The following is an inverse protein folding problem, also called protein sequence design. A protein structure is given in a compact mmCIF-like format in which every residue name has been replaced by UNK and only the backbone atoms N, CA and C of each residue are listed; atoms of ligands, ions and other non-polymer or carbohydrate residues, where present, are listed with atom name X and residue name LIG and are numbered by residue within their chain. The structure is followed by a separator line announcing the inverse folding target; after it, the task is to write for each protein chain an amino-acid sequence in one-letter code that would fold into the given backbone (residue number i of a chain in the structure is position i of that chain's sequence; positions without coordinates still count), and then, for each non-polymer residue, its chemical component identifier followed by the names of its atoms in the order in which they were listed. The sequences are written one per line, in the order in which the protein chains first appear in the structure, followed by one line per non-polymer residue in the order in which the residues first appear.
data_IF_794964217178
#
_entry.id   IF_794964217178
#
_cell.length_a   1.000
_cell.length_b   1.000
_cell.length_c   1.000
_cell.angle_alpha   90.00
_cell.angle_beta   90.00
_cell.angle_gamma   90.00
#
_symmetry.space_group_name_H-M   'P 1'
#
loop_
_entity.id
_entity.type
_entity.pdbx_description
1 polymer ?
#
# COMPACT_ATOMS: atom_id res chain seq x y z
N UNK A 1 26.28 30.48 2.01
CA UNK A 1 25.45 29.88 2.76
C UNK A 1 23.83 30.44 3.14
N UNK A 2 23.49 32.08 3.07
CA UNK A 2 22.63 32.30 3.57
C UNK A 2 21.51 32.35 2.78
N UNK A 3 21.55 32.01 1.22
CA UNK A 3 19.95 31.76 0.58
C UNK A 3 19.72 29.91 0.96
N UNK A 4 20.07 29.17 1.40
CA UNK A 4 19.71 28.03 1.95
C UNK A 4 19.42 28.23 3.63
N UNK A 5 19.34 29.28 4.28
CA UNK A 5 18.27 29.57 5.21
C UNK A 5 17.65 30.31 5.26
N UNK A 6 17.46 31.09 3.95
CA UNK A 6 15.81 31.75 3.97
C UNK A 6 14.94 30.59 2.89
N UNK A 7 15.39 29.77 2.13
CA UNK A 7 14.44 29.05 1.45
C UNK A 7 13.93 27.95 2.55
N UNK A 8 14.49 27.24 3.74
CA UNK A 8 14.04 26.78 5.09
C UNK A 8 13.05 27.52 6.13
N UNK A 9 13.45 29.07 5.80
CA UNK A 9 12.57 29.16 6.20
C UNK A 9 10.95 30.04 5.90
N UNK A 10 11.20 30.27 3.92
CA UNK A 10 9.96 30.01 3.51
C UNK A 10 9.55 28.51 3.38
N UNK A 11 9.40 27.79 3.46
CA UNK A 11 9.58 26.35 4.05
C UNK A 11 8.34 26.28 5.17
N UNK A 12 9.33 26.57 6.09
CA UNK A 12 8.45 26.36 7.61
C UNK A 12 7.61 27.05 7.16
N UNK A 13 7.22 29.14 7.14
CA UNK A 13 6.39 29.65 6.97
C UNK A 13 5.46 28.92 6.02
N UNK A 14 5.60 28.36 5.01
CA UNK A 14 4.54 27.69 4.08
C UNK A 14 3.84 26.54 4.36
N UNK A 15 4.69 25.88 5.54
CA UNK A 15 3.91 24.50 6.59
C UNK A 15 3.28 25.00 7.52
N UNK A 16 3.30 26.11 8.20
CA UNK A 16 2.37 26.97 9.32
C UNK A 16 1.34 27.15 8.60
N UNK A 17 1.36 28.02 7.36
CA UNK A 17 0.31 28.17 7.00
C UNK A 17 -0.76 27.48 6.81
N UNK A 18 -0.11 26.28 5.86
CA UNK A 18 -0.77 25.33 5.89
C UNK A 18 -1.26 24.39 7.11
N UNK A 19 -0.34 24.48 8.14
CA UNK A 19 -1.30 23.84 8.94
C UNK A 19 -2.79 24.79 9.77
N UNK A 20 -2.31 25.93 9.72
CA UNK A 20 -3.57 27.30 9.71
C UNK A 20 -4.80 26.88 9.15
N UNK A 21 -4.76 27.18 7.99
CA UNK A 21 -5.96 26.99 6.97
C UNK A 21 -7.41 25.73 7.32
N UNK A 22 -8.03 26.53 7.82
CA UNK A 22 -9.41 25.35 8.21
C UNK A 22 -9.85 24.44 6.66
N UNK A 23 -9.23 24.46 5.54
CA UNK A 23 -9.73 23.61 4.49
C UNK A 23 -8.34 22.24 4.93
N UNK A 24 -7.75 22.68 5.78
CA UNK A 24 -6.75 21.27 6.48
C UNK A 24 -7.15 20.44 7.11
N UNK A 25 -7.95 22.06 8.59
CA UNK A 25 -7.99 21.60 9.46
C UNK A 25 -8.87 19.64 9.84
N UNK A 26 -9.74 19.92 9.20
CA UNK A 26 -10.48 18.22 9.01
C UNK A 26 -9.54 17.23 9.03
N UNK A 27 -8.19 17.24 8.26
CA UNK A 27 -7.54 16.28 7.81
C UNK A 27 -6.81 15.49 8.71
N UNK A 28 -6.55 14.37 8.92
CA UNK A 28 -6.33 13.66 9.79
C UNK A 28 -4.44 13.34 9.78
N UNK A 29 -3.95 13.62 11.28
CA UNK A 29 -2.67 14.67 11.40
C UNK A 29 -1.54 13.65 10.67
N UNK A 30 -1.71 12.51 10.78
CA UNK A 30 -0.77 11.75 9.84
C UNK A 30 -0.94 12.04 8.32
N UNK A 31 -1.72 12.26 7.66
CA UNK A 31 -1.95 12.85 6.63
C UNK A 31 -1.28 14.39 6.38
N UNK A 32 -1.69 15.57 7.30
CA UNK A 32 -0.39 16.64 7.58
C UNK A 32 0.86 16.38 7.22
N UNK A 33 1.31 15.54 7.77
CA UNK A 33 2.60 15.02 8.24
C UNK A 33 3.29 13.99 6.92
N UNK A 34 2.69 13.16 6.38
CA UNK A 34 2.87 12.84 5.15
C UNK A 34 2.67 14.01 4.09
N UNK A 35 2.22 14.86 4.20
CA UNK A 35 2.10 16.32 3.29
C UNK A 35 3.38 16.66 2.97
N UNK A 36 3.72 17.38 4.34
CA UNK A 36 5.65 17.96 4.90
C UNK A 36 6.27 17.28 4.42
N UNK A 37 6.19 16.20 4.69
CA UNK A 37 7.37 14.78 4.13
C UNK A 37 7.27 15.45 2.87
N UNK A 38 6.56 14.89 1.78
CA UNK A 38 6.40 15.13 0.39
C UNK A 38 6.64 16.27 0.13
N UNK A 39 6.65 17.41 0.59
CA UNK A 39 7.26 18.80 0.42
C UNK A 39 8.24 18.98 0.75
N UNK A 40 9.69 17.38 1.16
CA UNK A 40 10.70 17.94 1.87
C UNK A 40 11.30 18.67 2.63
N UNK A 41 10.61 18.48 4.23
CA UNK A 41 10.53 18.92 5.20
C UNK A 41 10.98 18.20 6.16
N UNK A 42 11.84 17.57 6.68
CA UNK A 42 12.59 16.94 7.73
C UNK A 42 11.79 16.86 9.29
N UNK A 43 11.60 15.80 9.68
CA UNK A 43 10.80 15.39 10.52
C UNK A 43 11.06 16.32 12.34
N UNK A 44 12.40 17.30 12.17
CA UNK A 44 12.61 18.30 13.02
C UNK A 44 11.91 19.41 12.87
N UNK A 45 11.85 20.22 11.43
CA UNK A 45 11.02 20.83 11.05
C UNK A 45 9.12 21.00 10.88
N UNK A 46 9.26 19.74 10.77
CA UNK A 46 7.39 19.49 10.73
C UNK A 46 7.04 19.58 12.48
N UNK A 47 8.13 19.01 13.42
CA UNK A 47 7.38 19.11 14.69
C UNK A 47 7.71 20.76 14.96
N UNK A 48 8.62 21.36 14.61
CA UNK A 48 8.92 23.22 14.91
C UNK A 48 7.06 23.61 14.32
N UNK A 49 6.94 23.21 12.68
CA UNK A 49 5.78 23.90 12.62
C UNK A 49 4.37 24.08 12.67
N UNK A 50 4.38 22.63 13.31
CA UNK A 50 3.50 22.03 14.46
C UNK A 50 3.15 22.45 15.97
N UNK A 51 4.51 23.25 16.28
CA UNK A 51 3.98 23.30 17.49
C UNK A 51 3.82 25.21 17.24
N UNK A 52 4.15 25.77 16.20
CA UNK A 52 3.89 27.30 15.59
C UNK A 52 2.76 27.49 15.75
N UNK A 53 2.02 26.64 14.66
CA UNK A 53 0.95 26.47 13.74
C UNK A 53 -0.51 26.10 15.27
N UNK A 54 -0.04 25.51 16.39
CA UNK A 54 -0.88 25.12 17.34
C UNK A 54 -0.71 26.32 18.35
N UNK A 55 0.02 27.47 17.95
CA UNK A 55 0.53 28.28 19.36
C UNK A 55 -0.10 29.70 18.04
N UNK A 56 -0.72 29.61 17.00
CA UNK A 56 -1.00 30.09 16.29
C UNK A 56 -2.77 29.89 16.14
N UNK A 57 -3.27 28.56 16.30
CA UNK A 57 -4.74 28.28 16.71
C UNK A 57 -5.00 28.71 17.87
N UNK A 58 -4.31 28.84 19.01
CA UNK A 58 -4.59 29.11 20.28
C UNK A 58 -5.01 30.88 20.63
N UNK A 59 -4.34 31.44 19.49
CA UNK A 59 -5.08 32.85 19.59
C UNK A 59 -6.38 33.10 19.03
N UNK A 60 -7.13 32.19 18.57
CA UNK A 60 -8.15 32.44 17.69
C UNK A 60 -9.69 31.65 19.01
N UNK A 61 -9.21 30.95 19.88
CA UNK A 61 -9.64 30.94 21.03
C UNK A 61 -9.87 32.23 21.99
N UNK A 62 -10.86 33.13 22.13
CA UNK A 62 -10.38 34.10 22.83
C UNK A 62 -10.02 33.79 24.22
N UNK A 63 -8.53 34.99 25.09
CA UNK A 63 -8.08 34.43 26.03
C UNK A 63 -8.99 34.56 27.32
N UNK A 64 -9.02 33.70 28.29
CA UNK A 64 -9.75 33.60 29.53
C UNK A 64 -9.49 34.44 30.40
N UNK A 65 -10.87 35.36 30.64
CA UNK A 65 -10.40 36.57 31.66
C UNK A 65 -9.41 36.19 32.97
N UNK A 66 -8.36 36.78 33.40
CA UNK A 66 -7.90 37.09 34.16
C UNK A 66 -8.22 37.76 35.62
N UNK A 67 -8.15 37.32 36.82
CA UNK A 67 -8.59 38.70 37.92
C UNK A 67 -8.11 39.42 37.69
N UNK A 68 -9.02 40.48 38.42
CA UNK A 68 -8.61 41.83 38.60
C UNK A 68 -7.47 42.11 39.69
N UNK A 69 -6.23 42.81 39.33
CA UNK A 69 -5.15 42.94 40.36
C UNK A 69 -5.75 44.59 40.12
N UNK A 70 -6.01 45.24 41.54
CA UNK A 70 -6.01 46.72 42.07
C UNK A 70 -4.92 47.42 41.35
N UNK A 71 -5.13 48.68 41.36
CA UNK A 71 -4.39 49.80 40.57
C UNK A 71 -4.01 50.17 41.50
N UNK A 72 -2.57 50.41 41.44
CA UNK A 72 -1.30 51.34 42.21
C UNK A 72 -0.98 52.78 41.33
N UNK A 73 -1.89 54.02 42.45
CA UNK A 73 -1.65 55.29 41.70
C UNK A 73 -0.48 55.82 41.13
N UNK A 74 -1.53 56.41 39.68
CA UNK A 74 0.16 56.94 38.86
C UNK A 74 0.63 58.24 39.36
N UNK A 75 1.74 58.40 38.78
CA UNK A 75 2.61 59.34 38.86
C UNK A 75 2.13 60.97 37.79
N UNK A 76 2.37 62.03 38.69
CA UNK A 76 2.14 63.38 37.74
C UNK A 76 3.36 63.81 37.20
N UNK A 77 3.57 64.02 35.76
CA UNK A 77 4.66 64.58 35.20
C UNK A 77 3.92 65.69 35.35
N UNK A 78 4.52 67.51 35.68
CA UNK A 78 4.46 68.57 35.26
C UNK A 78 6.17 69.02 35.33
N UNK A 79 6.37 69.85 34.13
CA UNK A 79 8.03 70.28 34.07
C UNK A 79 8.05 71.87 34.45
N UNK A 80 8.96 72.31 34.35
CA UNK A 80 9.80 73.39 33.91
C UNK A 80 9.40 74.99 35.27
N UNK A 81 10.45 75.88 35.68
CA UNK A 81 10.69 76.59 36.21
C UNK A 81 12.29 77.09 37.23
N UNK A 82 12.35 78.10 36.53
CA UNK A 82 13.98 78.88 36.73
C UNK A 82 13.98 79.29 38.30
N UNK A 83 14.72 78.90 39.25
CA UNK A 83 14.65 79.67 40.77
C UNK A 83 15.84 79.75 41.66
N UNK A 84 16.57 80.36 41.77
CA UNK A 84 17.97 80.68 42.44
C UNK A 84 17.58 81.66 43.30
N UNK A 85 18.19 80.82 45.32
CA UNK A 85 17.97 81.50 46.03
C UNK A 85 18.80 80.75 47.41
N UNK A 86 19.21 81.77 48.41
CA UNK A 86 20.71 80.75 49.17
C UNK A 86 20.50 80.21 50.16
N UNK A 87 21.83 79.69 50.94
CA UNK A 87 22.42 79.24 51.61
C UNK A 87 21.63 79.36 52.96
N UNK A 88 21.78 77.90 54.43
CA UNK A 88 23.19 78.00 54.76
C UNK A 88 23.41 76.55 55.35
N UNK A 89 24.59 76.26 55.82
CA UNK A 89 25.47 75.48 56.42
C UNK A 89 24.56 75.57 57.69
N UNK A 90 24.35 73.85 58.37
CA UNK A 90 24.78 73.56 59.64
C UNK A 90 25.39 72.62 60.50
N UNK A 91 26.15 73.10 61.65
CA UNK A 91 26.86 72.42 62.09
C UNK A 91 25.89 70.92 63.44
N UNK A 92 26.03 69.55 63.21
CA UNK A 92 25.77 68.75 64.18
C UNK A 92 25.52 68.94 65.79
N UNK A 93 24.78 68.87 66.21
CA UNK A 93 24.76 68.49 67.61
C UNK A 93 25.80 67.45 68.49
N UNK A 94 26.93 68.11 69.49
CA UNK A 94 27.44 66.83 69.87
C UNK A 94 26.29 65.33 70.51
N UNK A 95 26.86 64.39 70.60
CA UNK A 95 25.90 63.04 71.24
C UNK A 95 25.92 63.04 72.33
N UNK A 96 24.67 62.31 73.59
CA UNK A 96 24.39 62.50 74.81
C UNK A 96 25.29 61.66 75.89
N UNK A 97 25.47 62.10 76.81
CA UNK A 97 26.08 61.37 77.53
C UNK A 97 26.29 59.73 77.76
N UNK A 98 26.94 58.64 77.68
CA UNK A 98 26.66 57.14 78.50
C UNK A 98 25.53 56.95 79.62
N UNK A 99 24.53 56.60 79.71
CA UNK A 99 23.90 56.10 81.26
C UNK A 99 24.98 55.35 81.58
N UNK A 100 25.10 55.57 83.03
CA UNK A 100 25.12 54.50 83.95
C UNK A 100 24.17 52.94 83.98
N UNK A 101 24.22 52.28 83.79
CA UNK A 101 23.29 50.87 83.98
C UNK A 101 23.87 50.75 85.50
N UNK A 102 22.18 50.94 86.37
CA UNK A 102 22.80 50.40 87.53
C UNK A 102 22.17 48.93 87.78
N UNK A 103 23.56 48.41 88.92
CA UNK A 103 23.25 46.65 89.17
C UNK A 103 22.20 46.25 88.90
N UNK A 104 20.74 46.87 89.22
CA UNK A 104 19.35 46.55 88.94
C UNK A 104 19.14 46.17 87.70
N UNK A 105 19.49 47.10 86.86
CA UNK A 105 19.19 46.84 84.99
C UNK A 105 20.29 45.11 85.03
N UNK A 106 20.84 45.14 85.21
CA UNK A 106 21.82 43.29 85.03
C UNK A 106 21.03 42.75 85.80
N UNK A 107 19.95 42.94 87.07
CA UNK A 107 19.55 41.70 88.32
C UNK A 107 17.83 41.87 86.62
N UNK A 108 17.49 42.78 86.37
CA UNK A 108 16.03 42.64 85.66
C UNK A 108 16.62 42.00 84.05
N UNK A 109 17.50 42.54 83.43
CA UNK A 109 17.88 41.60 82.33
C UNK A 109 18.57 40.33 82.62
N UNK A 110 19.35 39.86 84.07
CA UNK A 110 19.36 38.96 83.96
C UNK A 110 17.96 37.74 84.48
N UNK A 111 16.79 38.09 84.41
CA UNK A 111 15.71 37.22 84.68
C UNK A 111 15.11 37.70 84.01
N UNK A 112 14.79 38.49 83.30
CA UNK A 112 14.34 38.68 81.75
C UNK A 112 14.83 37.46 80.58
N UNK A 113 16.23 37.76 81.02
CA UNK A 113 17.12 36.54 79.96
C UNK A 113 16.61 35.28 80.00
N UNK A 114 17.04 35.14 81.68
CA UNK A 114 16.81 33.64 82.13
C UNK A 114 14.89 33.48 81.79
N UNK A 115 14.56 34.20 81.88
CA UNK A 115 12.82 33.93 81.43
C UNK A 115 12.57 33.84 80.27
N UNK A 116 12.81 34.29 79.61
CA UNK A 116 13.25 33.97 77.61
C UNK A 116 13.92 32.82 77.42
N UNK A 117 14.95 32.43 78.16
CA UNK A 117 16.03 31.41 78.01
C UNK A 117 15.12 30.02 78.10
N UNK A 118 14.33 30.12 79.04
CA UNK A 118 13.51 29.14 79.74
C UNK A 118 12.15 28.48 78.71
N UNK A 119 11.98 29.87 78.33
CA UNK A 119 10.25 29.52 77.72
C UNK A 119 10.81 29.24 76.34
N UNK A 120 12.11 29.59 75.68
CA UNK A 120 12.19 29.01 74.43
C UNK A 120 12.46 27.41 74.83
N UNK A 121 13.52 27.15 75.77
CA UNK A 121 13.78 25.60 76.18
C UNK A 121 12.27 25.24 76.33
N UNK A 122 11.31 25.29 76.64
CA UNK A 122 10.04 24.54 76.99
C UNK A 122 9.39 24.55 75.56
N UNK A 123 9.24 25.21 74.70
CA UNK A 123 8.88 25.76 73.30
C UNK A 123 9.28 24.33 72.29
N UNK A 124 10.98 24.42 72.60
CA UNK A 124 12.02 23.20 71.71
C UNK A 124 11.65 22.09 71.92
N UNK A 125 11.42 22.04 73.37
CA UNK A 125 11.72 20.78 74.12
C UNK A 125 10.10 19.81 74.04
N UNK A 126 9.22 20.47 73.98
CA UNK A 126 7.27 20.08 74.22
C UNK A 126 6.74 20.07 72.97
N UNK A 127 7.12 21.22 72.10
CA UNK A 127 6.74 21.23 70.84
C UNK A 127 7.45 21.10 69.88
N UNK A 128 8.29 21.48 69.24
CA UNK A 128 9.59 21.56 68.72
C UNK A 128 10.20 20.11 68.38
N UNK A 129 11.15 19.91 69.49
CA UNK A 129 11.68 18.27 69.51
C UNK A 129 10.29 17.31 69.12
N UNK A 130 9.11 16.52 69.42
CA UNK A 130 8.25 15.74 68.94
C UNK A 130 8.18 15.89 67.48
N UNK A 131 8.00 16.78 66.90
CA UNK A 131 7.73 17.31 65.51
C UNK A 131 8.76 17.18 64.40
N UNK A 132 10.31 17.20 65.32
CA UNK A 132 11.46 17.45 64.44
C UNK A 132 12.35 15.90 64.43
N UNK A 133 11.96 15.27 65.36
CA UNK A 133 12.22 13.74 65.26
C UNK A 133 11.27 13.36 64.74
N UNK A 134 11.13 12.34 63.75
CA UNK A 134 10.40 11.74 63.02
C UNK A 134 10.84 9.55 64.00
N UNK A 135 9.24 9.68 64.48
CA UNK A 135 9.62 8.23 64.58
C UNK A 135 9.94 7.31 63.37
N UNK A 136 11.01 7.27 62.88
CA UNK A 136 11.74 7.03 62.52
C UNK A 136 12.43 5.70 61.13
N UNK A 137 11.79 4.87 61.54
CA UNK A 137 11.65 2.93 61.21
C UNK A 137 11.02 2.63 60.24
N UNK A 138 9.36 2.12 60.26
CA UNK A 138 8.79 1.44 59.98
C UNK A 138 8.47 2.25 58.84
N UNK A 139 8.14 3.86 58.69
CA UNK A 139 7.41 4.17 57.23
C UNK A 139 8.86 4.74 56.19
N UNK A 140 9.92 4.57 57.25
CA UNK A 140 11.50 4.65 56.18
C UNK A 140 11.36 3.39 55.34
N UNK A 141 11.29 1.90 56.35
CA UNK A 141 11.30 0.90 56.01
C UNK A 141 10.20 0.52 55.02
N UNK A 142 8.84 0.69 54.95
CA UNK A 142 7.98 0.95 54.04
C UNK A 142 8.38 1.62 52.51
N UNK A 143 9.03 2.95 52.69
CA UNK A 143 9.47 3.77 51.75
C UNK A 143 10.51 2.75 51.05
N UNK A 144 11.49 1.98 51.93
CA UNK A 144 12.57 1.06 51.35
C UNK A 144 11.98 0.28 50.56
N UNK A 145 10.92 -0.27 51.00
CA UNK A 145 10.13 -1.34 50.52
C UNK A 145 9.52 -1.39 48.92
N UNK A 146 9.11 0.03 48.88
CA UNK A 146 8.38 0.49 47.77
C UNK A 146 9.48 1.00 46.83
N UNK A 147 10.80 1.35 46.95
CA UNK A 147 11.86 1.83 46.40
C UNK A 147 12.44 0.71 45.36
N UNK A 148 12.49 -0.27 46.36
CA UNK A 148 13.11 -2.04 45.91
C UNK A 148 12.23 -2.53 45.25
N UNK A 149 10.80 -2.39 45.48
CA UNK A 149 9.86 -2.97 44.41
C UNK A 149 10.12 -2.17 43.26
N UNK A 150 9.75 -1.40 43.10
CA UNK A 150 9.76 -0.26 41.98
C UNK A 150 11.00 -0.29 41.29
N UNK A 151 12.01 -0.73 41.30
CA UNK A 151 13.33 -1.44 41.34
C UNK A 151 13.54 -2.44 40.58
N UNK A 152 13.18 -3.21 40.89
CA UNK A 152 12.98 -4.70 40.58
C UNK A 152 12.32 -4.36 39.44
N UNK A 153 10.95 -3.41 39.34
CA UNK A 153 9.95 -3.53 38.28
C UNK A 153 10.64 -2.73 36.82
N UNK A 154 11.18 -1.81 37.34
CA UNK A 154 12.73 -0.67 36.18
C UNK A 154 13.63 -1.95 36.04
N UNK A 155 14.24 -3.23 36.30
CA UNK A 155 15.21 -4.16 36.15
C UNK A 155 14.22 -5.08 34.88
N UNK A 156 13.21 -5.16 35.56
CA UNK A 156 12.50 -6.13 34.88
C UNK A 156 11.64 -5.31 33.36
N UNK A 157 11.50 -4.41 33.47
CA UNK A 157 11.35 -3.44 32.60
C UNK A 157 12.38 -3.74 31.54
N UNK A 158 13.38 -3.29 31.96
CA UNK A 158 15.11 -3.31 30.95
C UNK A 158 15.26 -4.41 30.54
N UNK A 159 15.10 -5.63 31.34
CA UNK A 159 14.93 -6.96 30.87
C UNK A 159 14.43 -7.34 29.46
N UNK A 160 13.02 -7.10 30.19
CA UNK A 160 12.06 -7.14 28.76
C UNK A 160 11.89 -5.87 27.74
N UNK A 161 13.31 -4.69 27.94
CA UNK A 161 13.24 -4.05 26.74
C UNK A 161 14.29 -4.64 26.06
N UNK A 162 14.98 -5.11 26.13
CA UNK A 162 16.57 -5.85 25.58
C UNK A 162 16.32 -6.94 25.11
N UNK A 163 15.10 -7.89 25.77
CA UNK A 163 14.78 -8.93 25.18
C UNK A 163 13.63 -8.86 23.80
N UNK A 164 12.87 -7.68 23.85
CA UNK A 164 12.23 -7.22 22.71
C UNK A 164 12.70 -6.43 22.02
N UNK A 165 13.60 -5.97 22.06
CA UNK A 165 14.59 -5.13 20.96
C UNK A 165 15.60 -6.80 20.46
N UNK A 166 15.88 -7.45 20.86
CA UNK A 166 16.76 -8.69 20.70
C UNK A 166 15.80 -9.62 19.58
N UNK A 167 14.63 -9.50 19.53
CA UNK A 167 13.50 -9.95 19.15
C UNK A 167 13.50 -9.27 17.78
N UNK A 168 12.87 -8.07 18.05
CA UNK A 168 13.05 -7.06 17.35
C UNK A 168 13.75 -7.17 16.14
N UNK A 169 14.94 -6.47 16.35
CA UNK A 169 16.54 -7.25 15.81
C UNK A 169 16.27 -8.52 14.67
N UNK A 170 16.11 -9.60 15.46
CA UNK A 170 15.95 -10.82 14.65
C UNK A 170 14.49 -11.07 14.06
N UNK A 171 13.60 -10.38 14.05
CA UNK A 171 12.70 -10.07 12.93
C UNK A 171 12.90 -8.84 11.95
N UNK A 172 13.45 -8.31 12.21
CA UNK A 172 14.04 -7.50 10.91
C UNK A 172 14.69 -7.91 10.36
N UNK A 173 15.87 -8.83 11.08
CA UNK A 173 16.55 -9.66 9.59
C UNK A 173 16.20 -10.65 9.26
N UNK A 174 15.14 -11.68 9.71
CA UNK A 174 14.32 -12.30 8.71
C UNK A 174 13.36 -11.42 7.79
N UNK A 175 13.12 -10.55 8.46
CA UNK A 175 11.78 -9.63 7.15
C UNK A 175 13.04 -9.42 6.10
N UNK A 176 14.46 -8.55 6.36
CA UNK A 176 15.25 -8.30 5.53
C UNK A 176 15.69 -9.57 4.49
N UNK A 177 15.71 -10.71 5.04
CA UNK A 177 16.21 -11.32 4.38
C UNK A 177 15.29 -12.20 3.25
N UNK A 178 13.99 -12.03 3.20
CA UNK A 178 12.57 -12.50 2.49
C UNK A 178 12.48 -10.87 1.66
N UNK A 179 12.43 -9.96 1.75
CA UNK A 179 12.71 -8.84 1.12
C UNK A 179 14.06 -8.81 -0.07
N UNK A 180 15.05 -9.23 0.66
CA UNK A 180 15.92 -9.72 -0.68
C UNK A 180 15.67 -10.63 -1.26
N UNK A 181 15.15 -12.19 -1.25
CA UNK A 181 14.80 -13.15 -1.59
C UNK A 181 13.23 -12.77 -2.78
N UNK A 182 12.72 -12.26 -2.41
CA UNK A 182 11.30 -11.30 -2.83
C UNK A 182 11.95 -10.33 -3.78
N UNK A 183 12.77 -9.79 -4.24
CA UNK A 183 13.73 -9.02 -4.98
C UNK A 183 14.39 -9.79 -5.89
N UNK A 184 15.30 -10.49 -5.52
CA UNK A 184 16.06 -11.83 -5.89
C UNK A 184 14.91 -12.34 -7.29
N UNK A 185 13.67 -13.00 -6.54
CA UNK A 185 12.52 -13.23 -7.46
C UNK A 185 11.69 -12.52 -8.53
N UNK A 186 11.41 -11.36 -8.57
CA UNK A 186 11.27 -10.43 -9.10
C UNK A 186 12.54 -10.04 -9.88
N UNK A 187 13.53 -9.90 -9.98
CA UNK A 187 14.55 -10.17 -10.96
C UNK A 187 14.66 -11.13 -12.00
N UNK A 188 14.41 -12.17 -10.97
CA UNK A 188 14.29 -13.48 -12.37
C UNK A 188 13.22 -13.73 -13.18
N UNK A 189 11.52 -13.16 -12.65
CA UNK A 189 10.97 -12.99 -13.32
C UNK A 189 10.54 -11.77 -14.29
N UNK A 190 11.40 -10.83 -13.97
CA UNK A 190 11.67 -9.59 -15.09
C UNK A 190 12.52 -10.32 -16.28
N UNK A 191 13.36 -10.80 -15.90
CA UNK A 191 14.35 -11.55 -16.86
C UNK A 191 13.79 -12.87 -17.85
N UNK A 192 12.94 -13.52 -16.96
CA UNK A 192 12.10 -14.42 -17.52
C UNK A 192 11.28 -13.84 -18.36
N UNK A 193 10.56 -12.62 -18.11
CA UNK A 193 9.39 -12.00 -18.86
C UNK A 193 9.80 -11.47 -19.99
N UNK A 194 10.74 -10.87 -19.82
CA UNK A 194 12.01 -9.90 -20.48
C UNK A 194 12.32 -10.83 -21.50
N UNK A 195 12.64 -12.27 -21.48
CA UNK A 195 13.43 -12.92 -22.77
C UNK A 195 12.71 -13.85 -23.51
N UNK A 196 11.44 -14.34 -22.83
CA UNK A 196 10.07 -14.73 -23.13
C UNK A 196 9.16 -13.57 -24.06
N UNK A 197 9.62 -12.05 -23.77
CA UNK A 197 9.36 -11.32 -24.76
C UNK A 197 9.90 -11.12 -25.72
N UNK A 198 11.06 -11.14 -25.82
CA UNK A 198 12.05 -11.30 -26.76
C UNK A 198 11.63 -12.70 -28.02
N UNK A 199 11.46 -13.89 -27.23
CA UNK A 199 11.49 -15.18 -28.10
C UNK A 199 9.70 -14.91 -28.87
N UNK A 200 8.70 -14.29 -27.84
CA UNK A 200 7.12 -13.93 -28.50
C UNK A 200 7.41 -13.10 -29.70
N UNK A 201 8.58 -11.98 -29.63
CA UNK A 201 8.39 -11.18 -30.73
C UNK A 201 9.45 -11.89 -32.16
N UNK A 202 10.57 -12.89 -31.60
CA UNK A 202 11.10 -13.92 -32.33
C UNK A 202 9.61 -14.44 -33.53
N UNK A 203 9.11 -15.62 -32.68
CA UNK A 203 7.96 -16.19 -33.11
C UNK A 203 6.64 -15.45 -33.84
N UNK A 204 6.82 -14.42 -33.07
CA UNK A 204 5.62 -13.47 -34.15
C UNK A 204 6.29 -12.63 -35.32
N UNK A 205 7.38 -12.88 -35.53
CA UNK A 205 8.08 -12.66 -36.97
C UNK A 205 7.98 -13.67 -37.98
N UNK A 206 8.20 -15.17 -37.25
CA UNK A 206 8.49 -15.90 -37.74
C UNK A 206 7.12 -16.47 -38.38
N UNK A 207 6.20 -16.24 -37.63
CA UNK A 207 4.44 -16.51 -37.63
C UNK A 207 4.24 -15.83 -38.87
N UNK A 208 4.77 -14.45 -38.87
CA UNK A 208 4.46 -13.37 -39.96
C UNK A 208 5.15 -14.15 -41.45
N UNK A 209 6.17 -14.40 -41.26
CA UNK A 209 6.69 -14.76 -42.75
C UNK A 209 6.25 -16.01 -43.01
N UNK A 210 5.34 -17.03 -42.52
CA UNK A 210 5.21 -18.61 -42.58
C UNK A 210 3.67 -17.51 -42.79
N UNK A 211 3.00 -16.92 -42.48
CA UNK A 211 1.79 -16.06 -43.42
C UNK A 211 1.83 -15.44 -44.49
N UNK A 212 2.96 -15.15 -44.51
CA UNK A 212 3.24 -14.57 -45.99
C UNK A 212 3.42 -15.38 -47.18
N UNK A 213 4.09 -16.72 -45.98
CA UNK A 213 4.58 -18.06 -46.83
C UNK A 213 3.26 -18.76 -47.42
N UNK A 214 2.59 -19.05 -46.70
CA UNK A 214 1.37 -19.28 -47.03
C UNK A 214 0.05 -18.62 -47.73
N UNK A 215 0.44 -17.62 -47.47
CA UNK A 215 -0.14 -16.48 -48.45
C UNK A 215 0.19 -16.82 -50.06
N UNK A 216 1.58 -16.59 -50.36
CA UNK A 216 1.79 -16.82 -51.62
C UNK A 216 1.59 -18.38 -52.24
N UNK A 217 2.07 -19.39 -51.72
CA UNK A 217 1.64 -20.23 -51.76
C UNK A 217 0.29 -20.77 -51.90
N UNK A 218 -0.94 -20.36 -51.33
CA UNK A 218 -2.22 -20.74 -51.60
C UNK A 218 -2.67 -19.81 -52.97
N UNK A 219 -2.13 -18.36 -53.13
CA UNK A 219 -2.46 -17.41 -54.45
C UNK A 219 -1.70 -18.54 -55.22
N UNK A 220 -0.60 -18.95 -54.98
CA UNK A 220 -0.04 -19.94 -56.55
C UNK A 220 -0.78 -20.50 -56.74
N UNK A 221 -1.19 -21.67 -55.61
CA UNK A 221 -2.25 -23.01 -56.03
C UNK A 221 -3.35 -22.30 -56.73
N UNK A 222 -3.88 -21.30 -56.55
CA UNK A 222 -5.19 -20.58 -56.99
C UNK A 222 -5.42 -20.34 -58.38
N UNK A 223 -3.90 -19.86 -58.75
CA UNK A 223 -3.39 -18.79 -59.97
C UNK A 223 -3.80 -20.60 -60.68
N UNK A 224 -2.84 -21.58 -60.60
CA UNK A 224 -2.61 -23.17 -60.78
C UNK A 224 -3.28 -23.43 -61.66
N UNK A 225 -4.61 -23.82 -60.23
CA UNK A 225 -6.15 -24.27 -60.11
C UNK A 225 -6.66 -23.67 -61.44
N UNK A 226 -6.88 -22.27 -61.31
CA UNK A 226 -7.69 -21.37 -62.22
C UNK A 226 -6.93 -21.73 -63.63
N UNK A 227 -5.85 -21.91 -63.62
CA UNK A 227 -4.63 -22.31 -65.45
C UNK A 227 -5.55 -23.63 -65.63
N UNK A 228 -5.37 -24.53 -64.41
CA UNK A 228 -5.95 -26.13 -65.02
C UNK A 228 -7.22 -25.77 -65.28
N UNK A 229 -8.05 -25.33 -64.61
CA UNK A 229 -9.80 -25.42 -64.95
C UNK A 229 -10.32 -24.09 -65.92
N UNK A 230 -9.16 -23.41 -66.57
CA UNK A 230 -9.15 -22.78 -67.85
C UNK A 230 -8.57 -23.50 -68.73
N UNK A 231 -7.75 -24.25 -68.84
CA UNK A 231 -7.21 -25.44 -69.80
C UNK A 231 -8.30 -26.63 -69.79
N UNK A 232 -8.82 -27.08 -68.95
CA UNK A 232 -9.58 -28.19 -68.85
C UNK A 232 -11.20 -27.50 -70.09
N UNK A 233 -11.94 -26.27 -69.26
CA UNK A 233 -12.55 -25.74 -69.86
C UNK A 233 -12.34 -25.57 -71.76
N UNK A 234 -11.40 -25.06 -72.50
CA UNK A 234 -10.74 -24.84 -73.14
C UNK A 234 -11.05 -26.21 -73.53
N UNK A 235 -10.31 -27.11 -73.52
CA UNK A 235 -10.29 -28.85 -73.81
C UNK A 235 -11.99 -29.12 -74.22
N UNK A 236 -12.86 -28.80 -73.32
CA UNK A 236 -14.08 -29.58 -73.29
C UNK A 236 -14.54 -28.31 -74.69
N UNK A 237 -14.31 -26.82 -74.51
CA UNK A 237 -15.42 -26.54 -75.65
C UNK A 237 -14.64 -26.95 -76.90
N UNK A 238 -13.61 -26.95 -77.30
CA UNK A 238 -12.67 -27.78 -78.22
C UNK A 238 -13.51 -28.65 -78.71
N UNK A 239 -13.79 -30.09 -77.43
CA UNK A 239 -14.37 -31.16 -78.03
C UNK A 239 -15.44 -31.39 -78.25
N UNK A 240 -16.26 -30.09 -77.50
CA UNK A 240 -17.71 -29.97 -78.06
C UNK A 240 -18.03 -29.07 -79.40
N UNK A 241 -17.10 -28.20 -79.60
CA UNK A 241 -16.87 -27.56 -81.04
C UNK A 241 -16.46 -29.23 -82.27
N UNK A 242 -15.65 -29.82 -82.01
CA UNK A 242 -15.33 -31.24 -82.64
C UNK A 242 -16.75 -32.54 -82.23
N UNK A 243 -17.59 -32.46 -81.50
CA UNK A 243 -18.21 -33.32 -81.31
C UNK A 243 -19.68 -32.50 -82.27
N UNK A 244 -20.24 -30.85 -82.37
CA UNK A 244 -21.06 -30.28 -83.16
C UNK A 244 -20.71 -30.48 -84.82
N UNK A 245 -19.10 -30.41 -84.80
CA UNK A 245 -18.74 -30.31 -86.40
C UNK A 245 -19.04 -32.02 -86.64
N UNK A 246 -18.79 -33.20 -85.73
CA UNK A 246 -18.81 -34.22 -86.09
C UNK A 246 -20.81 -34.24 -86.05
N UNK A 247 -21.30 -34.08 -85.45
CA UNK A 247 -22.58 -34.20 -85.63
C UNK A 247 -23.48 -33.11 -86.76
N UNK A 248 -22.79 -32.02 -87.10
CA UNK A 248 -23.13 -31.54 -88.48
C UNK A 248 -22.40 -32.43 -89.84
N UNK A 249 -21.43 -33.22 -89.61
CA UNK A 249 -20.90 -33.91 -91.04
C UNK A 249 -21.73 -35.37 -90.74
N UNK A 250 -22.31 -35.53 -89.57
CA UNK A 250 -23.40 -36.95 -89.58
C UNK A 250 -24.55 -36.82 -90.10
N UNK A 251 -25.38 -35.17 -90.45
CA UNK A 251 -26.39 -34.71 -90.48
C UNK A 251 -26.17 -34.21 -92.06
N UNK A 252 -25.43 -33.59 -92.32
CA UNK A 252 -25.11 -33.96 -93.64
C UNK A 252 -24.65 -34.52 -94.63
N UNK A 253 -24.32 -36.07 -93.69
CA UNK A 253 -24.33 -37.26 -94.08
C UNK A 253 -25.78 -38.07 -94.84
N UNK A 254 -27.02 -37.88 -93.96
CA UNK A 254 -28.02 -38.12 -93.97
C UNK A 254 -28.77 -38.18 -95.46
N UNK A 255 -27.74 -37.31 -96.50
CA UNK A 255 -28.30 -37.55 -97.71
C UNK A 255 -27.17 -38.51 -98.66
N UNK A 256 -27.43 -39.48 -99.22
CA UNK A 256 -27.02 -40.28 -100.58
C UNK A 256 -26.45 -41.87 -99.61
N UNK A 257 -27.27 -42.43 -99.80
CA UNK A 257 -27.00 -43.82 -99.38
C UNK A 257 -25.63 -44.37 -100.20
N UNK A 258 -24.91 -45.45 -99.97
CA UNK A 258 -23.64 -46.15 -100.57
C UNK A 258 -23.14 -47.11 -100.65
N UNK A 259 -23.48 -48.20 -100.20
CA UNK A 259 -22.54 -49.30 -99.80
C UNK A 259 -20.70 -49.13 -100.44
N UNK A 260 -20.07 -49.88 -99.63
CA UNK A 260 -18.63 -50.64 -99.72
C UNK A 260 -17.98 -50.76 -98.76
N UNK A 261 -17.54 -51.78 -97.97
CA UNK A 261 -17.04 -52.67 -98.11
C UNK A 261 -15.13 -53.00 -97.67
N UNK A 262 -14.96 -53.44 -97.16
CA UNK A 262 -13.09 -53.84 -97.03
C UNK A 262 -12.41 -53.63 -96.19
N UNK A 263 -11.43 -54.29 -95.46
CA UNK A 263 -11.34 -55.63 -95.40
C UNK A 263 -10.73 -56.06 -94.30
N UNK A 264 -10.11 -57.26 -93.68
CA UNK A 264 -9.28 -57.89 -92.05
C UNK A 264 -7.99 -57.32 -92.55
N UNK A 265 -7.48 -57.05 -91.56
CA UNK A 265 -6.31 -57.44 -90.58
C UNK A 265 -6.02 -57.38 -89.05
N UNK A 266 -5.43 -58.36 -88.47
CA UNK A 266 -4.69 -58.33 -87.09
C UNK A 266 -3.68 -58.56 -87.14
N UNK A 267 -2.93 -57.62 -86.14
CA UNK A 267 -2.07 -58.19 -85.10
C UNK A 267 -1.81 -58.06 -83.63
N UNK A 268 -2.21 -58.67 -82.84
CA UNK A 268 -2.09 -59.07 -81.36
C UNK A 268 -0.66 -59.25 -81.48
N UNK A 269 0.37 -58.42 -80.01
CA UNK A 269 0.76 -59.80 -79.28
C UNK A 269 0.31 -59.05 -77.90
N UNK A 270 0.32 -60.38 -76.72
CA UNK A 270 -0.17 -60.10 -75.35
C UNK A 270 0.96 -59.78 -74.23
N UNK A 271 0.89 -59.86 -73.13
CA UNK A 271 1.30 -58.70 -72.02
C UNK A 271 2.45 -58.94 -71.22
N UNK A 272 2.68 -57.75 -70.18
CA UNK A 272 2.75 -57.74 -68.94
C UNK A 272 4.97 -57.39 -69.14
N UNK A 273 5.30 -56.99 -68.15
CA UNK A 273 5.09 -56.11 -67.13
C UNK A 273 6.68 -55.16 -66.55
N UNK A 274 6.52 -53.93 -65.90
CA UNK A 274 6.57 -54.54 -64.62
C UNK A 274 6.48 -53.31 -63.43
N UNK A 275 5.70 -53.93 -62.25
CA UNK A 275 5.32 -53.44 -61.06
C UNK A 275 4.97 -51.88 -60.87
N UNK A 276 4.09 -51.89 -60.37
CA UNK A 276 3.26 -50.76 -59.80
C UNK A 276 3.50 -51.18 -58.50
N UNK A 277 4.55 -50.61 -57.56
CA UNK A 277 4.31 -50.98 -56.41
C UNK A 277 3.96 -49.86 -55.54
N UNK A 278 2.47 -50.88 -55.23
CA UNK A 278 1.57 -50.18 -54.31
C UNK A 278 2.09 -51.24 -52.97
N UNK A 279 3.51 -50.38 -52.38
CA UNK A 279 2.86 -51.27 -51.01
C UNK A 279 2.44 -49.53 -50.38
N UNK A 280 1.03 -49.45 -49.98
CA UNK A 280 0.32 -48.60 -49.29
C UNK A 280 -0.07 -49.49 -47.94
N UNK A 281 1.23 -49.90 -47.19
CA UNK A 281 1.15 -51.12 -46.22
C UNK A 281 1.23 -49.27 -44.83
N UNK A 282 -0.35 -49.25 -44.28
CA UNK A 282 -0.48 -48.46 -42.97
C UNK A 282 -1.46 -48.73 -42.20
N UNK A 283 -2.07 -50.43 -41.99
CA UNK A 283 -2.72 -50.72 -40.84
C UNK A 283 -2.11 -49.97 -40.01
N UNK A 284 -2.88 -49.36 -39.44
CA UNK A 284 -2.06 -48.60 -37.51
C UNK A 284 -3.42 -49.50 -37.14
N UNK A 285 -2.60 -50.28 -36.47
CA UNK A 285 -2.35 -51.21 -35.77
C UNK A 285 -1.24 -51.24 -34.08
N UNK A 286 -1.08 -50.95 -32.95
CA UNK A 286 -0.20 -51.46 -31.51
C UNK A 286 1.06 -52.63 -32.32
N UNK A 287 2.29 -51.80 -31.55
CA UNK A 287 3.02 -52.56 -30.50
C UNK A 287 4.30 -51.42 -30.48
N UNK A 288 4.34 -50.81 -29.63
CA UNK A 288 5.04 -51.56 -27.98
C UNK A 288 6.48 -51.69 -27.79
N UNK A 289 7.28 -50.46 -27.49
CA UNK A 289 8.43 -50.48 -26.99
C UNK A 289 8.45 -48.85 -25.78
N UNK A 290 9.07 -49.50 -24.43
CA UNK A 290 9.27 -50.63 -23.44
C UNK A 290 8.95 -49.94 -21.98
N UNK A 291 8.94 -50.48 -21.14
CA UNK A 291 8.64 -50.51 -19.42
C UNK A 291 9.33 -49.47 -18.52
N UNK A 292 8.76 -48.42 -18.50
CA UNK A 292 9.00 -47.95 -16.77
C UNK A 292 10.86 -47.42 -16.43
N UNK A 293 10.94 -46.55 -15.48
CA UNK A 293 9.83 -45.85 -14.33
C UNK A 293 9.87 -44.38 -14.06
N UNK A 294 8.71 -44.11 -14.46
CA UNK A 294 7.58 -42.84 -13.29
C UNK A 294 8.96 -41.65 -12.47
N UNK A 295 8.26 -40.72 -13.18
CA UNK A 295 8.32 -39.28 -12.66
C UNK A 295 7.06 -38.78 -13.12
N UNK A 296 6.07 -38.33 -11.55
CA UNK A 296 4.41 -38.00 -12.15
C UNK A 296 4.00 -36.32 -11.64
N UNK A 297 4.32 -35.70 -12.48
CA UNK A 297 4.27 -33.99 -12.65
C UNK A 297 2.93 -33.93 -13.62
N UNK A 298 1.51 -33.70 -12.98
CA UNK A 298 0.38 -33.42 -13.90
C UNK A 298 0.09 -32.20 -13.82
N UNK A 299 0.02 -32.03 -15.21
CA UNK A 299 -0.08 -30.70 -15.84
C UNK A 299 -0.72 -30.87 -17.10
N UNK A 300 -2.42 -30.61 -17.09
CA UNK A 300 -3.30 -30.95 -18.05
C UNK A 300 -2.80 -30.10 -19.70
N UNK A 301 -3.76 -30.43 -20.93
CA UNK A 301 -2.86 -29.85 -22.18
C UNK A 301 -3.72 -28.83 -22.65
N UNK A 302 -3.32 -27.77 -23.13
CA UNK A 302 -3.84 -26.45 -23.27
C UNK A 302 -5.23 -26.26 -23.95
N UNK A 303 -5.63 -27.44 -24.47
CA UNK A 303 -7.19 -27.68 -24.57
C UNK A 303 -7.81 -27.79 -23.61
N UNK A 304 -7.61 -27.33 -22.22
CA UNK A 304 -8.18 -27.67 -20.87
C UNK A 304 -8.40 -25.86 -20.44
N UNK A 305 -8.27 -24.85 -21.00
CA UNK A 305 -8.56 -23.58 -20.76
C UNK A 305 -9.63 -22.75 -21.24
N UNK A 306 -10.78 -23.00 -20.95
CA UNK A 306 -12.35 -21.84 -21.27
C UNK A 306 -12.35 -21.20 -22.09
N UNK A 307 -12.71 -20.66 -23.39
CA UNK A 307 -12.33 -19.13 -24.17
C UNK A 307 -13.68 -18.11 -23.16
N UNK A 308 -12.58 -16.99 -23.30
CA UNK A 308 -13.59 -16.10 -23.01
C UNK A 308 -15.02 -15.21 -22.94
N UNK A 309 -15.64 -16.58 -23.95
CA UNK A 309 -16.89 -16.35 -24.94
C UNK A 309 -17.66 -17.26 -23.88
N UNK A 310 -17.13 -18.63 -23.72
CA UNK A 310 -18.20 -19.60 -23.31
C UNK A 310 -18.30 -19.52 -21.81
N UNK A 311 -17.55 -18.48 -20.96
CA UNK A 311 -17.85 -18.57 -19.84
C UNK A 311 -19.31 -17.28 -19.30
N UNK A 312 -19.46 -16.36 -20.58
CA UNK A 312 -20.19 -15.15 -21.08
C UNK A 312 -21.91 -16.19 -20.72
N UNK A 313 -21.76 -17.11 -21.64
CA UNK A 313 -23.52 -17.37 -21.77
C UNK A 313 -23.91 -18.20 -21.18
N UNK A 314 -23.33 -19.02 -20.16
CA UNK A 314 -24.50 -20.28 -19.26
C UNK A 314 -24.36 -20.09 -18.30
N UNK A 315 -25.59 -19.27 -17.99
CA UNK A 315 -26.58 -19.51 -17.16
C UNK A 315 -27.37 -20.84 -16.93
N UNK A 316 -27.90 -21.49 -16.25
CA UNK A 316 -28.62 -22.57 -16.52
C UNK A 316 -28.07 -23.83 -15.96
N UNK A 317 -27.99 -24.64 -14.80
CA UNK A 317 -28.47 -25.66 -14.76
C UNK A 317 -28.04 -27.43 -14.00
N UNK A 318 -28.31 -27.13 -12.49
CA UNK A 318 -28.26 -28.57 -11.62
C UNK A 318 -26.90 -29.63 -11.57
N UNK A 319 -26.42 -30.20 -10.45
CA UNK A 319 -27.64 -30.66 -9.68
C UNK A 319 -26.96 -31.30 -8.21
N UNK A 320 -27.80 -30.99 -7.39
CA UNK A 320 -27.60 -31.85 -6.28
C UNK A 320 -27.01 -31.33 -5.10
N UNK A 321 -27.17 -31.24 -3.63
CA UNK A 321 -28.36 -32.30 -2.43
C UNK A 321 -28.65 -31.54 -1.67
N UNK A 322 -29.78 -32.16 -1.13
CA UNK A 322 -30.06 -32.17 0.35
C UNK A 322 -29.39 -31.37 1.68
N UNK A 323 -30.45 -31.31 2.48
CA UNK A 323 -31.87 -31.26 2.90
C UNK A 323 -31.91 -30.54 3.79
N UNK A 324 -32.89 -29.62 4.34
CA UNK A 324 -33.87 -29.16 5.52
C UNK A 324 -33.44 -28.43 7.07
N UNK A 325 -34.27 -27.78 7.62
CA UNK A 325 -35.04 -26.83 7.75
C UNK A 325 -34.49 -25.78 8.42
N UNK A 326 -35.78 -24.57 8.79
CA UNK A 326 -35.46 -23.52 9.70
C UNK A 326 -35.63 -22.95 10.73
N UNK A 327 -35.37 -21.75 10.81
CA UNK A 327 -36.63 -20.47 11.00
C UNK A 327 -35.49 -19.25 10.47
N UNK A 328 -36.19 -17.94 10.26
CA UNK A 328 -37.16 -17.48 10.11
C UNK A 328 -37.27 -16.69 9.06
N UNK A 329 -38.08 -15.62 8.63
CA UNK A 329 -38.85 -14.69 8.20
C UNK A 329 -37.86 -12.96 8.41
N UNK A 330 -37.77 -12.19 6.85
CA UNK A 330 -38.57 -10.84 6.79
C UNK A 330 -38.43 -11.05 5.67
N UNK A 331 -39.88 -10.86 4.28
CA UNK A 331 -39.36 -10.27 3.08
C UNK A 331 -39.59 -8.82 2.73
N UNK A 332 -39.00 -7.92 1.59
CA UNK A 332 -39.57 -7.02 1.36
C UNK A 332 -38.59 -6.80 -0.19
N UNK A 333 -39.74 -6.75 -1.56
CA UNK A 333 -39.33 -6.69 -2.97
C UNK A 333 -39.18 -5.37 -2.95
N UNK A 334 -38.14 -4.61 -3.66
CA UNK A 334 -38.09 -4.23 -4.88
C UNK A 334 -37.01 -3.45 -5.41
N UNK A 335 -36.14 -3.05 -6.60
CA UNK A 335 -36.20 -4.11 -7.86
C UNK A 335 -34.57 -3.89 -7.96
N UNK A 336 -34.35 -4.48 -9.21
CA UNK A 336 -32.76 -4.54 -9.79
C UNK A 336 -31.94 -3.10 -10.06
N UNK A 337 -31.27 -3.10 -9.21
CA UNK A 337 -30.19 -2.28 -10.11
C UNK A 337 -28.56 -3.00 -9.65
N UNK A 338 -28.38 -2.77 -10.70
CA UNK A 338 -26.71 -4.27 -11.23
C UNK A 338 -25.71 -3.63 -11.10
N UNK A 339 -25.59 -3.56 -9.88
CA UNK A 339 -23.91 -2.61 -8.92
C UNK A 339 -23.13 -3.99 -8.30
N UNK A 340 -22.08 -4.36 -8.48
CA UNK A 340 -21.46 -5.02 -7.99
C UNK A 340 -21.07 -4.67 -6.78
N UNK A 341 -20.58 -6.14 -6.16
CA UNK A 341 -20.47 -5.88 -4.46
C UNK A 341 -19.15 -4.70 -4.08
N UNK A 342 -18.34 -4.79 -5.04
CA UNK A 342 -17.07 -3.99 -4.86
C UNK A 342 -17.36 -2.49 -4.84
N UNK A 343 -18.28 -2.21 -6.04
CA UNK A 343 -18.92 -0.29 -5.88
C UNK A 343 -20.02 -0.47 -4.64
N UNK A 344 -20.30 -1.17 -4.27
CA UNK A 344 -21.14 -0.81 -2.63
C UNK A 344 -20.46 -1.06 -1.51
N UNK A 345 -18.88 -1.29 -1.22
CA UNK A 345 -17.98 -1.69 -0.39
C UNK A 345 -17.51 -0.03 -0.39
N UNK A 346 -17.08 0.45 -1.56
CA UNK A 346 -16.75 1.66 -1.50
C UNK A 346 -17.54 2.64 -1.14
N UNK A 347 -18.86 2.82 -1.62
CA UNK A 347 -19.62 3.92 -1.32
C UNK A 347 -19.99 3.67 0.48
N UNK A 348 -19.65 2.75 1.35
CA UNK A 348 -19.90 2.26 3.02
C UNK A 348 -18.72 2.89 3.45
N UNK A 349 -17.63 3.50 2.57
CA UNK A 349 -16.05 3.69 3.09
C UNK A 349 -16.44 5.50 3.79
N UNK A 350 -17.22 5.78 3.76
CA UNK A 350 -17.96 7.20 3.57
C UNK A 350 -18.67 8.05 5.07
N UNK A 351 -19.16 6.82 5.68
CA UNK A 351 -19.96 6.92 6.69
C UNK A 351 -19.71 5.84 8.22
N UNK A 352 -18.61 5.51 8.50
CA UNK A 352 -18.04 4.86 9.82
C UNK A 352 -16.68 5.22 9.98
N UNK A 353 -16.78 6.11 11.18
CA UNK A 353 -15.89 7.45 11.28
C UNK A 353 -15.27 7.66 12.58
N UNK A 354 -16.17 6.63 13.81
CA UNK A 354 -15.91 6.80 15.18
C UNK A 354 -16.60 5.41 15.66
N UNK A 355 -15.35 4.31 15.53
CA UNK A 355 -15.37 4.17 17.30
C UNK A 355 -14.68 2.48 17.33
N UNK A 356 -13.40 2.46 17.98
CA UNK A 356 -12.53 1.55 18.44
C UNK A 356 -12.12 0.05 17.22
N UNK A 357 -11.11 -0.23 17.55
CA UNK A 357 -10.37 -1.03 16.76
C UNK A 357 -11.27 -2.15 16.63
N UNK A 358 -11.49 -2.93 15.23
CA UNK A 358 -11.68 -4.11 14.84
C UNK A 358 -11.05 -4.31 13.97
N UNK A 359 -10.54 -5.89 13.59
CA UNK A 359 -9.56 -6.17 12.74
C UNK A 359 -9.98 -6.20 10.98
N UNK A 360 -9.62 -5.73 9.70
CA UNK A 360 -9.95 -5.64 8.76
C UNK A 360 -10.67 -7.10 8.52
N UNK A 361 -11.86 -7.19 7.08
CA UNK A 361 -12.88 -8.43 6.76
C UNK A 361 -11.39 -9.27 6.39
N UNK A 362 -10.21 -8.57 5.68
CA UNK A 362 -9.57 -9.52 4.75
C UNK A 362 -8.50 -10.98 5.91
N UNK A 363 -7.95 -10.45 7.25
CA UNK A 363 -7.29 -10.45 7.64
C UNK A 363 -8.28 -11.97 8.77
N UNK A 364 -9.28 -12.04 8.69
CA UNK A 364 -10.00 -13.01 9.30
C UNK A 364 -10.27 -14.70 8.67
N UNK A 365 -10.39 -13.79 6.94
CA UNK A 365 -10.28 -14.60 5.77
C UNK A 365 -8.79 -15.57 5.73
N UNK A 366 -7.72 -15.38 6.65
CA UNK A 366 -6.58 -16.01 6.41
C UNK A 366 -6.03 -17.18 7.45
N UNK A 367 -7.12 -16.60 8.50
CA UNK A 367 -6.80 -17.68 9.71
C UNK A 367 -7.90 -18.94 9.81
N UNK A 368 -8.40 -19.45 8.69
CA UNK A 368 -9.47 -20.73 8.62
C UNK A 368 -8.68 -21.50 7.40
N UNK A 369 -7.60 -21.80 7.57
CA UNK A 369 -7.45 -23.03 6.28
C UNK A 369 -5.71 -23.64 6.81
#
# INVERSE_FOLDING_TARGET
MSQQSNTRQEMLDNAVSFLTDPSVADTPMAKKIQFLESKGMSNAEINQALTIAATQQQTHKGPPPAPPIPAGAGVPSTGGGLGVAPFPYYAPPPPPAPRSYDWKDYVIMGTTSAGIMYGAYQIVSRYLLPKVIPPSQSKLDEDKESLEREFQRVEAVLEQLEKDQSEFISRQDEKTKLIDEALMEVDAIVKATNEKNLRNEETLKYLKLEVDSIKTTLLKNLEAQKSTISSELKELEEKTDNLISFIDSIDSKKETEGYRQSGTEIPRPSPSPPANLLTNNRSTSSVSVPTEPKYELDIPPPSSVPSAKDILNENYKSTSSTSLPPPAEVTTTEPSSNIPAWQLASAQKSKIGNSDASIPAWQLAAQDN
#
